data_IF_667424785550
#
_entry.id   IF_667424785550
#
_cell.length_a   1.000
_cell.length_b   1.000
_cell.length_c   1.000
_cell.angle_alpha   90.00
_cell.angle_beta   90.00
_cell.angle_gamma   90.00
#
_symmetry.space_group_name_H-M   'P 1'
#
loop_
_entity.id
_entity.type
_entity.pdbx_description
1 polymer ?
#
# COMPACT_ATOMS: atom_id res chain seq x y z
N UNK A 1 -66.72 17.83 -36.67
CA UNK A 1 -66.06 16.71 -36.05
C UNK A 1 -64.68 16.47 -36.77
N UNK A 2 -64.25 16.63 -38.02
CA UNK A 2 -62.94 16.46 -38.67
C UNK A 2 -62.05 17.53 -38.26
N UNK A 3 -61.96 19.25 -37.96
CA UNK A 3 -61.38 19.83 -37.16
C UNK A 3 -60.83 19.76 -35.55
N UNK A 4 -61.52 18.86 -34.89
CA UNK A 4 -61.14 18.93 -33.75
C UNK A 4 -60.78 16.98 -33.84
N UNK A 5 -60.65 16.42 -34.58
CA UNK A 5 -59.83 15.33 -34.73
C UNK A 5 -58.12 15.55 -35.50
N UNK A 6 -58.20 16.43 -35.99
CA UNK A 6 -56.87 17.08 -36.28
C UNK A 6 -55.75 17.68 -35.57
N UNK A 7 -57.09 18.67 -34.37
CA UNK A 7 -56.34 18.98 -32.93
C UNK A 7 -55.51 17.97 -31.97
N UNK A 8 -56.78 16.75 -32.06
CA UNK A 8 -55.86 15.73 -30.90
C UNK A 8 -54.63 15.09 -31.26
N UNK A 9 -54.90 14.74 -32.77
CA UNK A 9 -53.35 14.53 -33.56
C UNK A 9 -52.51 14.95 -33.51
N UNK A 10 -52.38 16.38 -33.53
CA UNK A 10 -51.39 17.50 -33.53
C UNK A 10 -50.68 17.13 -31.89
N UNK A 11 -51.98 17.23 -31.01
CA UNK A 11 -50.82 17.32 -29.94
C UNK A 11 -50.59 16.21 -29.27
N UNK A 12 -51.53 14.78 -29.75
CA UNK A 12 -50.39 13.46 -29.76
C UNK A 12 -48.98 13.55 -30.58
N UNK A 13 -49.08 14.29 -31.53
CA UNK A 13 -47.37 14.28 -32.52
C UNK A 13 -46.76 15.15 -31.53
N UNK A 14 -47.00 16.35 -31.16
CA UNK A 14 -46.36 16.73 -30.23
C UNK A 14 -45.81 16.19 -28.74
N UNK A 15 -46.83 15.93 -28.02
CA UNK A 15 -46.07 14.86 -27.02
C UNK A 15 -45.52 13.67 -27.10
N UNK A 16 -45.36 13.29 -28.40
CA UNK A 16 -44.68 11.74 -28.69
C UNK A 16 -43.49 12.73 -29.11
N UNK A 17 -43.72 14.07 -29.87
CA UNK A 17 -41.73 14.08 -29.79
C UNK A 17 -41.34 15.17 -28.78
N UNK A 18 -42.04 15.17 -27.67
CA UNK A 18 -41.17 15.60 -26.69
C UNK A 18 -40.62 14.31 -25.59
N UNK A 19 -41.25 13.42 -26.21
CA UNK A 19 -40.86 11.74 -25.10
C UNK A 19 -39.46 11.49 -25.98
N UNK A 20 -39.10 11.54 -27.51
CA UNK A 20 -37.79 11.74 -28.40
C UNK A 20 -36.50 12.39 -27.84
N UNK A 21 -36.46 13.71 -27.34
CA UNK A 21 -35.40 14.66 -26.89
C UNK A 21 -34.66 14.47 -25.65
N UNK A 22 -34.80 13.64 -25.08
CA UNK A 22 -33.50 13.75 -23.66
C UNK A 22 -32.52 13.64 -25.34
N UNK A 23 -31.65 14.43 -25.13
CA UNK A 23 -30.18 14.40 -25.74
C UNK A 23 -29.55 13.42 -25.13
N UNK A 24 -28.82 12.46 -24.93
CA UNK A 24 -28.18 11.35 -24.37
C UNK A 24 -26.73 12.50 -23.81
N UNK A 25 -26.93 13.22 -22.61
CA UNK A 25 -26.19 14.45 -22.56
C UNK A 25 -24.57 13.66 -22.41
N UNK A 26 -23.43 13.75 -23.15
CA UNK A 26 -22.66 13.31 -23.02
C UNK A 26 -21.79 13.29 -21.38
N UNK A 27 -21.60 12.21 -21.02
CA UNK A 27 -21.06 11.79 -19.55
C UNK A 27 -20.27 13.00 -18.94
N UNK A 28 -20.15 13.30 -17.79
CA UNK A 28 -19.01 14.22 -17.53
C UNK A 28 -17.68 13.28 -17.11
N UNK A 29 -16.41 13.55 -18.07
CA UNK A 29 -15.16 12.91 -17.97
C UNK A 29 -14.86 13.64 -17.07
N UNK A 30 -14.18 12.64 -15.99
CA UNK A 30 -13.23 12.95 -15.46
C UNK A 30 -11.95 11.78 -14.98
N UNK A 31 -11.23 12.35 -14.71
CA UNK A 31 -9.35 11.54 -15.01
C UNK A 31 -9.04 10.78 -13.52
N UNK A 32 -8.73 9.84 -13.00
CA UNK A 32 -8.35 8.97 -12.23
C UNK A 32 -6.82 8.39 -12.67
N UNK A 33 -5.73 9.53 -11.52
CA UNK A 33 -4.36 9.03 -11.37
C UNK A 33 -4.10 8.18 -10.73
N UNK A 34 -3.30 7.10 -11.09
CA UNK A 34 -2.92 5.84 -10.11
C UNK A 34 -1.48 5.41 -10.72
N UNK A 35 -1.03 4.31 -9.80
CA UNK A 35 0.60 4.04 -9.75
C UNK A 35 0.22 2.14 -9.90
N UNK A 36 -0.74 2.07 -10.40
CA UNK A 36 -0.69 0.50 -11.17
C UNK A 36 -0.71 0.37 -12.18
N UNK A 37 0.35 -0.58 -13.01
CA UNK A 37 0.96 -0.49 -14.34
C UNK A 37 0.43 -1.96 -14.73
N UNK A 38 0.25 -2.94 -13.70
CA UNK A 38 0.03 -3.80 -14.34
C UNK A 38 -0.44 -5.33 -13.29
N UNK A 39 -0.74 -6.85 -13.47
CA UNK A 39 -0.45 -7.61 -12.72
C UNK A 39 -2.10 -7.66 -12.18
N UNK A 40 -2.26 -8.68 -10.94
CA UNK A 40 -3.31 -9.11 -10.46
C UNK A 40 -4.15 -7.34 -9.63
N UNK A 41 -3.11 -6.32 -9.28
CA UNK A 41 -3.28 -5.38 -8.51
C UNK A 41 -4.18 -3.84 -9.84
N UNK A 42 -3.60 -3.95 -10.83
CA UNK A 42 -4.08 -3.52 -12.15
C UNK A 42 -5.51 -3.81 -12.50
N UNK A 43 -5.63 -4.88 -12.62
CA UNK A 43 -6.89 -5.76 -13.09
C UNK A 43 -7.96 -5.61 -11.79
N UNK A 44 -7.66 -5.13 -10.74
CA UNK A 44 -8.74 -5.25 -9.50
C UNK A 44 -9.52 -4.02 -9.79
N UNK A 45 -8.20 -2.67 -9.53
CA UNK A 45 -8.16 -1.36 -10.39
C UNK A 45 -9.67 -1.50 -11.46
N UNK A 46 -8.75 -1.71 -12.24
CA UNK A 46 -9.74 -1.37 -13.93
C UNK A 46 -11.14 -2.19 -14.14
N UNK A 47 -11.06 -3.02 -13.06
CA UNK A 47 -12.41 -3.53 -12.52
C UNK A 47 -13.61 -3.05 -11.95
N UNK A 48 -12.68 -2.10 -11.20
CA UNK A 48 -13.31 -1.14 -10.03
C UNK A 48 -14.00 0.14 -10.80
N UNK A 49 -12.96 0.68 -11.36
CA UNK A 49 -13.50 1.81 -12.87
C UNK A 49 -14.52 1.35 -13.39
N UNK A 50 -14.49 0.40 -14.27
CA UNK A 50 -15.34 -0.44 -15.18
C UNK A 50 -16.76 -0.43 -14.59
N UNK A 51 -16.84 -1.17 -13.50
CA UNK A 51 -18.36 -1.23 -12.78
C UNK A 51 -18.79 0.24 -12.41
N UNK A 52 -17.56 0.61 -12.00
CA UNK A 52 -18.46 2.10 -11.71
C UNK A 52 -18.83 3.10 -12.79
N UNK A 53 -17.93 2.86 -13.60
CA UNK A 53 -18.64 3.48 -15.41
C UNK A 53 -20.01 2.85 -16.00
N UNK A 54 -20.45 2.15 -15.26
CA UNK A 54 -21.18 0.70 -16.25
C UNK A 54 -22.43 0.77 -14.93
N UNK A 55 -22.20 1.39 -13.89
CA UNK A 55 -23.63 1.20 -12.74
C UNK A 55 -23.25 3.13 -12.16
N UNK A 56 -23.19 3.24 -11.35
CA UNK A 56 -23.05 4.48 -10.36
C UNK A 56 -22.62 5.55 -11.92
N UNK A 57 -21.65 5.74 -12.42
CA UNK A 57 -21.33 6.51 -13.47
C UNK A 57 -22.53 6.42 -14.39
N UNK A 58 -22.60 5.85 -14.95
CA UNK A 58 -24.02 5.61 -15.96
C UNK A 58 -25.23 6.67 -15.05
N UNK A 59 -25.75 6.24 -14.32
CA UNK A 59 -26.76 6.37 -13.75
C UNK A 59 -26.47 8.45 -13.50
N UNK A 60 -25.13 8.45 -13.04
CA UNK A 60 -25.31 9.91 -12.83
C UNK A 60 -24.65 10.73 -13.92
N UNK A 61 -24.31 10.29 -14.96
CA UNK A 61 -23.49 10.92 -16.33
C UNK A 61 -22.36 11.23 -15.90
N UNK A 62 -21.58 10.27 -15.10
CA UNK A 62 -20.01 10.34 -15.00
C UNK A 62 -19.22 9.54 -15.70
N UNK A 63 -17.93 9.14 -16.50
CA UNK A 63 -17.31 8.98 -17.06
C UNK A 63 -15.70 8.87 -16.29
N UNK A 64 -15.10 7.91 -15.81
CA UNK A 64 -14.04 8.38 -15.18
C UNK A 64 -12.83 7.35 -16.21
N UNK A 65 -12.17 8.20 -16.58
CA UNK A 65 -10.93 7.13 -17.06
C UNK A 65 -9.83 7.38 -16.23
N UNK A 66 -9.68 5.84 -16.22
CA UNK A 66 -8.35 5.68 -15.64
C UNK A 66 -6.60 5.92 -16.14
N UNK A 67 -5.84 6.53 -14.96
CA UNK A 67 -4.68 6.82 -15.94
C UNK A 67 -3.12 6.22 -15.24
N UNK A 68 -2.44 5.76 -16.07
CA UNK A 68 -1.47 5.19 -14.93
C UNK A 68 -0.37 6.19 -14.85
N UNK A 69 0.70 6.30 -13.84
CA UNK A 69 1.54 7.79 -14.01
C UNK A 69 2.45 7.24 -13.33
N UNK A 70 3.13 5.98 -13.01
CA UNK A 70 4.03 5.38 -13.00
C UNK A 70 3.87 4.90 -11.70
N UNK A 71 5.43 4.75 -10.31
CA UNK A 71 5.09 4.80 -8.91
C UNK A 71 4.86 6.37 -8.23
N UNK A 72 4.59 5.89 -6.85
CA UNK A 72 4.41 6.73 -6.02
C UNK A 72 5.48 8.21 -5.82
N UNK A 73 6.64 7.88 -6.58
CA UNK A 73 7.82 8.79 -6.75
C UNK A 73 7.18 9.89 -7.84
N UNK A 74 6.69 9.16 -9.00
CA UNK A 74 6.59 9.98 -10.28
C UNK A 74 5.49 10.53 -10.25
N UNK A 75 3.85 10.46 -9.81
CA UNK A 75 3.36 10.95 -9.44
C UNK A 75 3.17 12.61 -9.29
N UNK A 76 3.64 13.00 -7.74
CA UNK A 76 3.44 13.68 -7.33
C UNK A 76 4.19 15.28 -8.35
N UNK A 77 5.34 14.76 -9.35
CA UNK A 77 5.90 16.30 -9.86
C UNK A 77 4.89 16.09 -10.65
N UNK A 78 4.02 15.54 -11.54
CA UNK A 78 3.07 15.00 -12.43
C UNK A 78 1.95 16.06 -12.53
N UNK A 79 1.26 15.83 -10.74
CA UNK A 79 0.00 16.86 -10.28
C UNK A 79 0.38 18.29 -10.06
N UNK A 80 1.85 18.52 -9.80
CA UNK A 80 2.43 19.87 -10.00
C UNK A 80 2.58 20.57 -10.99
N UNK A 81 2.64 19.91 -11.81
CA UNK A 81 2.76 20.49 -13.25
C UNK A 81 1.53 20.66 -13.67
N UNK A 82 0.20 19.21 -14.17
CA UNK A 82 -0.91 19.40 -13.98
C UNK A 82 -1.92 20.77 -13.10
N UNK A 83 -0.79 20.74 -12.69
CA UNK A 83 -1.87 22.37 -11.37
C UNK A 83 -1.57 23.76 -12.00
N UNK A 84 -0.43 23.83 -12.18
CA UNK A 84 0.20 24.41 -13.48
C UNK A 84 -0.46 24.94 -14.88
N UNK A 85 -0.71 23.70 -15.40
CA UNK A 85 -1.55 23.79 -16.98
C UNK A 85 -2.93 23.68 -17.27
N UNK A 86 -3.30 23.98 -16.03
CA UNK A 86 -4.69 23.87 -15.66
C UNK A 86 -5.53 22.46 -15.90
N UNK A 87 -4.96 21.19 -15.96
CA UNK A 87 -4.64 20.02 -16.28
C UNK A 87 -5.21 19.50 -15.13
N UNK A 88 -5.47 19.47 -13.71
CA UNK A 88 -5.86 18.79 -12.84
C UNK A 88 -6.93 17.48 -13.35
N UNK A 89 -6.33 16.52 -12.73
CA UNK A 89 -7.21 14.97 -12.46
C UNK A 89 -8.05 15.61 -11.06
N UNK A 90 -9.80 14.68 -11.00
CA UNK A 90 -10.75 15.14 -10.05
C UNK A 90 -10.09 14.15 -9.16
N UNK A 91 -9.45 13.02 -9.33
CA UNK A 91 -8.91 12.09 -8.13
C UNK A 91 -7.49 11.39 -8.67
N UNK A 92 -6.43 11.14 -7.68
CA UNK A 92 -5.27 10.67 -7.57
C UNK A 92 -5.07 9.73 -6.54
N UNK A 93 -4.16 8.61 -6.52
CA UNK A 93 -3.47 8.29 -5.61
C UNK A 93 -2.30 8.10 -5.04
N UNK A 94 -1.59 8.73 -3.44
CA UNK A 94 -0.37 8.77 -3.78
C UNK A 94 0.07 7.91 -2.18
N UNK A 95 0.98 7.93 -1.71
CA UNK A 95 1.92 7.45 -0.55
C UNK A 95 1.19 8.49 0.22
N UNK A 96 1.07 8.27 1.83
CA UNK A 96 0.60 9.18 2.89
C UNK A 96 1.31 10.35 2.90
N UNK A 97 2.73 10.07 3.16
CA UNK A 97 4.31 10.91 2.80
C UNK A 97 3.99 11.85 2.21
N UNK A 98 3.98 11.26 0.72
CA UNK A 98 3.88 12.24 -0.47
C UNK A 98 2.19 13.01 -0.57
N UNK A 99 1.48 12.90 0.12
CA UNK A 99 -0.02 13.50 0.23
C UNK A 99 0.42 14.96 1.36
N UNK A 100 1.33 14.55 2.23
CA UNK A 100 1.41 15.68 2.64
C UNK A 100 2.10 17.29 1.83
N UNK A 101 3.00 16.41 1.02
CA UNK A 101 3.99 17.81 0.08
C UNK A 101 2.52 17.92 -0.88
N UNK A 102 1.64 17.66 -1.61
CA UNK A 102 0.73 18.22 -2.14
C UNK A 102 -0.15 18.78 -1.41
N UNK A 103 -0.64 18.32 -0.39
CA UNK A 103 -1.51 19.60 1.06
C UNK A 103 -0.66 20.78 0.99
N UNK A 104 0.60 20.69 0.96
CA UNK A 104 1.13 22.45 1.57
C UNK A 104 1.38 22.76 0.38
N UNK A 105 1.33 22.66 -0.81
CA UNK A 105 1.10 23.26 -2.23
C UNK A 105 -0.06 23.73 -2.42
N UNK A 106 -1.15 23.38 -1.19
CA UNK A 106 -2.63 23.35 -1.54
C UNK A 106 -3.42 22.74 -2.66
N UNK A 107 -2.96 21.38 -2.91
CA UNK A 107 -3.34 20.91 -4.42
C UNK A 107 -4.21 19.81 -3.70
N UNK A 108 -4.72 19.46 -2.89
CA UNK A 108 -6.06 18.80 -2.35
C UNK A 108 -7.32 19.51 -1.39
N UNK A 109 -7.69 18.58 -2.13
CA UNK A 109 -9.39 19.39 -1.54
C UNK A 109 -10.09 18.93 -0.61
N UNK A 110 -10.61 19.09 0.28
CA UNK A 110 -11.42 18.73 1.80
C UNK A 110 -12.59 17.81 1.04
N UNK A 111 -12.38 16.93 1.47
CA UNK A 111 -13.56 15.74 1.47
C UNK A 111 -14.90 15.62 2.31
N UNK A 112 -14.52 16.62 3.54
CA UNK A 112 -15.31 16.57 4.48
C UNK A 112 -16.80 17.28 4.46
N UNK A 113 -16.57 18.53 3.48
CA UNK A 113 -18.16 18.95 3.11
C UNK A 113 -18.81 17.64 2.00
N UNK A 114 -18.32 17.44 1.26
CA UNK A 114 -19.13 16.17 0.48
C UNK A 114 -19.57 14.96 0.95
N UNK A 115 -18.38 14.56 1.88
CA UNK A 115 -19.65 13.28 2.80
C UNK A 115 -20.71 13.93 3.83
N UNK A 116 -20.57 15.44 4.17
CA UNK A 116 -21.32 15.80 4.83
C UNK A 116 -22.96 15.77 3.71
N UNK A 117 -22.97 15.75 2.20
CA UNK A 117 -23.82 16.06 1.35
C UNK A 117 -24.53 15.31 1.25
N UNK A 118 -23.72 14.17 1.17
CA UNK A 118 -23.82 12.40 0.71
C UNK A 118 -24.25 11.62 2.37
N UNK A 119 -23.93 11.88 3.49
CA UNK A 119 -24.07 11.03 4.69
C UNK A 119 -22.90 10.33 4.85
N UNK A 120 -22.03 10.05 3.97
CA UNK A 120 -20.75 9.21 4.30
C UNK A 120 -19.84 9.49 5.40
N UNK A 121 -20.10 8.73 5.90
CA UNK A 121 -19.46 8.46 7.63
C UNK A 121 -17.91 7.82 7.41
N UNK A 122 -16.62 8.50 8.24
CA UNK A 122 -15.48 8.27 7.83
C UNK A 122 -15.02 7.27 9.17
N UNK A 123 -16.13 7.25 10.12
CA UNK A 123 -16.00 6.35 11.22
C UNK A 123 -15.91 5.13 10.95
N UNK A 124 -16.31 4.51 9.64
CA UNK A 124 -16.09 3.20 8.66
C UNK A 124 -14.34 2.33 8.65
N UNK A 125 -13.64 3.37 8.81
CA UNK A 125 -12.61 3.61 8.60
C UNK A 125 -11.21 3.07 10.23
N UNK A 126 -10.27 2.29 10.29
CA UNK A 126 -9.22 2.37 11.03
C UNK A 126 -8.80 3.67 11.53
N UNK A 127 -8.60 3.78 12.84
CA UNK A 127 -8.36 5.49 13.45
C UNK A 127 -6.51 5.51 12.82
N UNK A 128 -6.45 4.87 13.07
CA UNK A 128 -5.01 4.84 12.80
C UNK A 128 -4.34 4.41 11.20
N UNK A 129 -5.22 4.87 10.41
CA UNK A 129 -5.07 4.90 9.14
C UNK A 129 -5.61 6.24 8.62
N UNK A 130 -6.51 6.94 9.56
CA UNK A 130 -7.25 8.25 8.97
C UNK A 130 -6.23 9.43 9.78
N UNK A 131 -5.29 8.54 10.23
CA UNK A 131 -4.01 9.93 11.11
C UNK A 131 -2.91 10.08 10.46
N UNK A 132 -3.26 10.89 9.18
CA UNK A 132 -2.30 11.55 8.40
C UNK A 132 -2.36 12.78 8.72
N UNK A 133 -1.39 13.46 7.71
CA UNK A 133 -1.47 14.80 7.60
C UNK A 133 -2.48 15.45 6.74
N UNK A 134 -3.46 16.56 7.13
CA UNK A 134 -4.20 17.33 6.83
C UNK A 134 -5.56 16.55 6.63
N UNK A 135 -5.61 15.65 7.87
CA UNK A 135 -6.98 14.51 8.25
C UNK A 135 -7.25 15.18 9.89
N UNK A 136 -7.15 16.40 9.90
CA UNK A 136 -7.15 17.13 11.39
C UNK A 136 -7.70 18.40 11.70
N UNK A 137 -8.33 18.81 12.63
CA UNK A 137 -9.47 19.73 13.00
C UNK A 137 -10.75 19.64 11.99
N UNK A 138 -11.22 18.50 11.79
CA UNK A 138 -12.15 18.17 11.05
C UNK A 138 -12.28 17.93 9.57
N UNK A 139 -11.24 18.29 8.97
CA UNK A 139 -10.63 18.12 7.89
C UNK A 139 -10.40 16.87 7.08
N UNK A 140 -10.69 16.00 5.59
CA UNK A 140 -10.07 15.02 5.81
C UNK A 140 -9.78 15.25 4.12
N UNK A 141 -8.38 15.20 3.92
CA UNK A 141 -7.68 15.32 2.59
C UNK A 141 -7.18 13.98 2.07
N UNK A 142 -7.18 13.07 2.72
CA UNK A 142 -6.36 11.87 1.89
C UNK A 142 -7.53 10.71 2.47
N UNK A 143 -8.13 9.55 2.07
CA UNK A 143 -8.45 8.42 2.30
C UNK A 143 -7.46 7.43 2.63
N UNK A 144 -7.54 6.06 3.41
CA UNK A 144 -6.34 5.09 3.13
C UNK A 144 -7.33 4.22 2.00
N UNK A 145 -6.91 4.05 1.14
CA UNK A 145 -7.35 2.85 -0.19
C UNK A 145 -6.21 1.73 -0.46
N UNK A 146 -5.06 1.56 -0.43
CA UNK A 146 -4.49 0.91 -0.94
C UNK A 146 -3.53 0.24 -0.21
N UNK A 147 -3.72 -0.02 1.13
CA UNK A 147 -2.89 -0.08 2.47
C UNK A 147 -1.80 -1.29 2.58
N UNK A 148 -1.18 -1.68 3.03
CA UNK A 148 0.01 -2.89 3.42
C UNK A 148 0.90 -2.80 4.72
N UNK A 149 1.19 -4.00 4.96
CA UNK A 149 1.79 -4.14 6.23
C UNK A 149 2.55 -5.09 5.86
N UNK A 150 4.30 -5.10 6.19
CA UNK A 150 4.64 -6.46 6.23
C UNK A 150 4.56 -7.97 6.55
N UNK A 151 4.65 -9.07 5.60
CA UNK A 151 4.37 -10.26 6.41
C UNK A 151 5.86 -11.15 6.17
N UNK A 152 5.33 -12.24 7.01
CA UNK A 152 6.24 -13.45 6.67
C UNK A 152 6.12 -13.93 5.85
N UNK A 153 6.68 -14.28 4.54
CA UNK A 153 6.48 -15.17 3.49
C UNK A 153 7.50 -16.63 3.58
N UNK A 154 7.35 -17.78 3.51
CA UNK A 154 7.81 -18.74 3.68
C UNK A 154 7.62 -20.42 2.44
N UNK A 155 8.38 -21.07 2.59
CA UNK A 155 7.94 -22.17 2.13
C UNK A 155 7.96 -23.58 2.72
N UNK A 156 6.41 -23.65 2.68
CA UNK A 156 5.36 -24.18 3.68
C UNK A 156 6.18 -25.99 3.39
N UNK A 157 6.01 -26.31 2.67
CA UNK A 157 6.68 -27.25 2.38
C UNK A 157 7.99 -27.72 2.86
N UNK A 158 8.81 -26.86 2.79
CA UNK A 158 10.23 -27.67 3.32
C UNK A 158 10.01 -27.22 5.23
N UNK A 159 9.18 -26.14 5.29
CA UNK A 159 9.08 -26.30 7.12
C UNK A 159 8.22 -27.60 8.05
N UNK A 160 7.51 -27.70 6.85
CA UNK A 160 6.27 -29.28 7.53
C UNK A 160 7.40 -30.30 6.96
N UNK A 161 8.26 -30.53 6.29
CA UNK A 161 9.29 -32.03 6.27
C UNK A 161 10.15 -31.71 7.47
N UNK A 162 10.32 -30.17 8.11
CA UNK A 162 11.51 -30.35 9.25
C UNK A 162 10.42 -30.34 10.36
N UNK A 163 9.36 -30.47 10.43
CA UNK A 163 8.25 -30.05 11.88
C UNK A 163 8.95 -28.68 12.12
N UNK A 164 8.99 -27.95 11.57
CA UNK A 164 9.44 -25.95 12.08
C UNK A 164 7.53 -25.70 12.21
N UNK A 165 8.01 -24.81 12.82
CA UNK A 165 6.18 -23.71 12.78
C UNK A 165 6.82 -22.16 12.22
N UNK A 166 6.11 -21.96 11.87
CA UNK A 166 6.34 -19.85 11.59
C UNK A 166 6.85 -19.52 12.65
N UNK A 167 7.71 -18.69 12.60
CA UNK A 167 8.39 -17.88 13.70
C UNK A 167 7.35 -16.45 14.19
N UNK A 168 7.42 -16.54 15.68
CA UNK A 168 6.75 -14.99 16.10
C UNK A 168 7.95 -14.31 16.16
N UNK A 169 8.93 -14.76 16.62
CA UNK A 169 10.12 -13.86 17.30
C UNK A 169 11.79 -13.61 16.22
N UNK A 170 11.94 -12.80 15.99
CA UNK A 170 13.31 -12.80 15.13
C UNK A 170 14.38 -13.57 15.96
N UNK A 171 14.33 -14.48 16.88
CA UNK A 171 15.33 -15.41 17.39
C UNK A 171 14.51 -16.78 17.16
N UNK A 172 13.40 -16.98 16.94
CA UNK A 172 12.88 -18.17 16.09
C UNK A 172 13.04 -18.23 14.77
N UNK A 173 12.84 -16.61 14.24
CA UNK A 173 13.27 -16.53 12.53
C UNK A 173 14.42 -16.92 12.47
N UNK A 174 15.76 -16.55 13.03
CA UNK A 174 17.20 -17.44 13.16
C UNK A 174 17.08 -18.41 13.10
N UNK A 175 16.43 -19.17 14.29
CA UNK A 175 16.41 -20.71 13.98
C UNK A 175 15.33 -22.01 12.69
N UNK A 176 14.35 -21.17 12.05
CA UNK A 176 13.73 -21.18 11.23
C UNK A 176 14.56 -21.23 10.15
N UNK A 177 15.32 -19.84 10.06
CA UNK A 177 16.25 -19.64 8.14
C UNK A 177 17.17 -20.75 8.38
N UNK A 178 18.21 -20.58 9.77
CA UNK A 178 19.32 -21.49 9.80
C UNK A 178 18.74 -22.84 9.33
N UNK A 179 17.37 -23.73 10.12
CA UNK A 179 17.17 -24.85 9.97
C UNK A 179 16.84 -25.03 8.38
N UNK A 180 16.48 -23.97 7.18
CA UNK A 180 16.14 -24.46 6.21
C UNK A 180 17.28 -24.18 5.53
N UNK A 181 18.43 -23.40 5.68
CA UNK A 181 19.26 -22.96 4.73
C UNK A 181 20.39 -24.20 4.51
N UNK A 182 20.38 -24.43 3.32
CA UNK A 182 21.30 -25.42 2.38
C UNK A 182 22.22 -24.97 1.39
N UNK A 183 21.80 -23.57 1.53
CA UNK A 183 23.32 -22.63 0.27
C UNK A 183 24.23 -22.84 0.73
N UNK A 184 25.47 -23.55 -0.27
CA UNK A 184 26.74 -23.79 0.05
C UNK A 184 27.85 -22.53 -0.86
N UNK A 185 28.38 -21.66 -0.10
CA UNK A 185 28.72 -20.72 -0.76
C UNK A 185 30.33 -20.51 -1.69
N UNK A 186 30.67 -22.53 -1.64
CA UNK A 186 31.52 -22.26 -2.44
C UNK A 186 31.11 -23.18 -3.52
N UNK A 187 30.18 -23.67 -3.84
CA UNK A 187 29.51 -24.03 -5.03
C UNK A 187 28.55 -22.92 -5.40
N UNK A 188 27.93 -22.32 -4.68
CA UNK A 188 26.81 -21.37 -5.26
C UNK A 188 25.34 -22.16 -5.52
N UNK A 189 25.17 -23.24 -4.67
CA UNK A 189 24.26 -24.19 -5.21
C UNK A 189 23.54 -23.94 -3.45
N UNK A 190 22.19 -24.91 -3.60
CA UNK A 190 21.14 -24.48 -2.93
C UNK A 190 20.71 -23.75 -2.37
N UNK A 191 19.76 -23.60 -1.18
CA UNK A 191 18.99 -22.65 -0.99
C UNK A 191 19.37 -21.23 0.37
N UNK A 192 19.10 -20.31 -0.04
CA UNK A 192 19.54 -19.45 1.46
C UNK A 192 17.87 -19.38 2.68
N UNK A 193 18.55 -19.47 3.68
CA UNK A 193 17.56 -19.70 4.45
C UNK A 193 16.86 -17.97 4.70
N UNK A 194 16.84 -16.96 4.42
CA UNK A 194 16.07 -15.87 4.68
C UNK A 194 17.03 -14.76 3.94
N UNK A 195 16.79 -14.09 3.13
CA UNK A 195 16.94 -12.64 2.94
C UNK A 195 16.74 -11.57 2.99
N UNK A 196 17.36 -10.15 3.38
CA UNK A 196 16.89 -8.89 4.06
C UNK A 196 16.82 -8.53 2.78
N UNK A 197 16.01 -7.53 2.80
CA UNK A 197 15.35 -6.03 2.01
C UNK A 197 15.70 -4.90 2.33
N UNK A 198 16.52 -3.98 0.97
CA UNK A 198 16.68 -2.63 2.03
C UNK A 198 15.60 -1.74 1.53
N UNK A 199 14.78 -1.70 2.96
CA UNK A 199 13.75 -1.14 2.59
C UNK A 199 13.59 -0.28 4.06
N UNK A 200 13.41 0.81 3.89
CA UNK A 200 13.52 2.01 5.25
C UNK A 200 11.78 1.85 5.99
N UNK A 201 11.07 1.75 4.95
CA UNK A 201 9.75 1.01 5.54
C UNK A 201 9.37 -0.28 6.35
N UNK A 202 9.57 -1.18 6.04
CA UNK A 202 8.99 -2.54 5.88
C UNK A 202 9.62 -2.74 6.87
N UNK A 203 11.03 -3.31 6.38
CA UNK A 203 12.34 -3.88 7.46
C UNK A 203 12.58 -3.13 8.12
N UNK A 204 13.34 -1.87 7.97
CA UNK A 204 13.95 -1.22 9.22
C UNK A 204 12.88 -0.56 9.95
N UNK A 205 11.84 -0.07 9.64
CA UNK A 205 11.18 0.99 10.17
C UNK A 205 10.32 -0.07 10.91
N UNK A 206 9.68 -1.38 10.86
CA UNK A 206 9.36 -2.04 12.03
C UNK A 206 9.71 -2.62 12.64
N UNK A 207 11.38 -3.34 12.65
CA UNK A 207 12.11 -3.40 13.51
C UNK A 207 12.76 -2.35 14.66
N UNK A 208 12.59 -1.16 14.07
CA UNK A 208 13.10 0.17 14.85
C UNK A 208 11.84 0.14 15.92
N UNK A 209 10.55 0.06 15.13
CA UNK A 209 9.32 0.25 16.24
C UNK A 209 9.42 -0.51 17.48
N UNK A 210 9.47 -1.71 17.09
CA UNK A 210 9.35 -2.68 18.11
C UNK A 210 10.76 -2.76 19.07
N UNK A 211 11.59 -2.20 18.72
CA UNK A 211 12.72 -1.47 19.21
C UNK A 211 12.97 -0.68 20.83
N UNK A 212 11.65 0.10 19.92
CA UNK A 212 11.40 1.57 20.72
C UNK A 212 12.11 2.37 20.67
N UNK A 213 12.32 2.65 19.37
CA UNK A 213 13.77 3.56 18.82
C UNK A 213 13.14 3.51 16.97
N UNK A 214 11.61 4.51 16.69
CA UNK A 214 11.63 4.43 15.28
C UNK A 214 12.64 5.39 14.29
N UNK A 215 12.63 5.08 13.10
CA UNK A 215 13.75 5.64 12.30
C UNK A 215 13.29 7.21 12.41
N UNK A 216 12.17 7.73 12.59
CA UNK A 216 12.16 9.49 12.95
C UNK A 216 10.80 8.99 13.77
N UNK A 217 11.12 10.30 14.78
CA UNK A 217 9.92 10.12 16.19
C UNK A 217 9.55 11.73 15.84
N UNK A 218 9.00 11.74 17.13
CA UNK A 218 8.07 13.60 17.30
C UNK A 218 9.39 14.76 16.95
N UNK A 219 8.85 15.30 16.37
CA UNK A 219 9.50 16.63 16.56
C UNK A 219 10.59 16.47 15.47
N UNK A 220 10.18 15.63 14.50
CA UNK A 220 11.64 15.42 13.45
C UNK A 220 12.86 14.50 13.54
N UNK A 221 12.60 14.21 15.47
CA UNK A 221 14.19 13.57 15.72
C UNK A 221 14.45 12.28 14.72
N UNK A 222 15.43 11.29 15.06
CA UNK A 222 16.05 10.37 14.94
C UNK A 222 16.70 9.36 15.81
N UNK A 223 15.70 8.92 16.73
CA UNK A 223 15.96 8.01 17.69
C UNK A 223 16.15 6.51 17.26
N UNK A 224 16.41 6.21 16.10
CA UNK A 224 17.14 4.80 16.01
C UNK A 224 18.85 5.40 16.07
N UNK A 225 19.07 5.92 15.91
CA UNK A 225 20.41 6.39 16.22
C UNK A 225 20.90 6.34 17.34
N UNK A 226 19.87 6.37 18.59
CA UNK A 226 20.43 6.64 19.92
C UNK A 226 20.76 4.13 20.20
N UNK A 227 20.76 3.76 19.56
CA UNK A 227 21.07 2.28 19.93
C UNK A 227 19.76 0.98 18.78
N UNK A 228 18.78 1.74 18.40
CA UNK A 228 17.81 0.42 17.66
C UNK A 228 18.74 0.30 16.47
N UNK A 229 19.29 1.33 15.87
CA UNK A 229 19.66 1.10 14.11
C UNK A 229 20.77 -0.01 14.38
N UNK A 230 21.61 0.35 15.31
CA UNK A 230 22.97 -0.14 15.96
C UNK A 230 22.63 -1.74 15.93
N UNK A 231 21.96 -2.04 16.97
CA UNK A 231 21.82 -3.68 17.11
C UNK A 231 20.81 -3.48 15.79
N UNK A 232 20.32 -3.44 14.74
CA UNK A 232 20.32 -4.13 13.92
C UNK A 232 20.83 -4.23 12.72
N UNK A 233 21.87 -3.25 12.58
CA UNK A 233 22.70 -3.33 11.44
C UNK A 233 23.88 -4.60 12.04
N UNK A 234 24.06 -4.82 13.89
CA UNK A 234 25.10 -5.63 14.17
C UNK A 234 24.30 -7.15 14.02
N UNK A 235 22.66 -7.51 14.25
CA UNK A 235 22.55 -8.57 14.11
C UNK A 235 22.36 -9.21 12.51
N UNK A 236 22.04 -7.90 11.34
CA UNK A 236 22.14 -8.41 10.42
C UNK A 236 23.58 -9.25 9.71
N UNK A 237 24.67 -7.88 10.10
CA UNK A 237 25.98 -8.22 9.39
C UNK A 237 26.04 -9.67 9.92
N UNK A 238 25.78 -10.09 11.23
CA UNK A 238 26.16 -11.20 11.84
C UNK A 238 25.38 -12.60 10.88
N UNK A 239 24.02 -12.30 10.35
CA UNK A 239 23.46 -13.08 9.94
C UNK A 239 23.82 -13.48 8.46
N UNK A 240 24.73 -12.64 7.96
CA UNK A 240 25.24 -12.95 6.68
C UNK A 240 26.61 -13.42 7.11
N UNK A 241 27.69 -12.84 7.72
CA UNK A 241 28.07 -13.69 8.31
C UNK A 241 28.69 -15.03 8.85
N UNK A 242 27.42 -15.25 9.40
CA UNK A 242 26.94 -16.89 9.34
C UNK A 242 26.19 -17.62 8.26
N UNK A 243 26.13 -17.29 7.09
CA UNK A 243 26.04 -18.00 6.42
C UNK A 243 24.62 -18.36 5.83
N UNK A 244 23.64 -18.24 6.72
CA UNK A 244 22.17 -18.10 6.36
C UNK A 244 21.41 -17.03 5.85
N UNK A 245 21.87 -16.01 5.81
CA UNK A 245 21.07 -15.18 5.32
C UNK A 245 21.86 -14.18 4.11
N UNK A 246 20.95 -14.05 3.03
CA UNK A 246 21.51 -13.49 1.72
C UNK A 246 21.24 -11.98 1.91
N UNK A 247 22.22 -11.45 1.69
CA UNK A 247 22.42 -9.79 1.24
C UNK A 247 21.02 -9.52 0.14
N UNK A 248 20.88 -8.23 0.37
CA UNK A 248 19.96 -8.00 -0.78
C UNK A 248 20.67 -7.60 -1.88
N UNK A 249 19.80 -7.40 -3.20
CA UNK A 249 20.34 -6.87 -4.39
C UNK A 249 20.23 -5.09 -4.40
N UNK A 250 20.60 -4.54 -5.36
CA UNK A 250 20.60 -3.09 -5.04
C UNK A 250 19.42 -2.71 -5.80
N UNK A 251 19.03 -3.19 -6.81
CA UNK A 251 17.47 -2.70 -7.33
C UNK A 251 16.38 -4.06 -7.74
N UNK A 252 15.21 -3.84 -7.09
CA UNK A 252 14.58 -5.00 -7.13
C UNK A 252 13.62 -5.56 -6.38
N UNK A 253 14.42 -5.80 -4.99
CA UNK A 253 14.79 -6.88 -4.16
C UNK A 253 13.37 -8.02 -3.88
N UNK A 254 12.49 -7.37 -4.10
CA UNK A 254 11.51 -7.96 -3.64
C UNK A 254 11.19 -8.76 -4.85
N UNK A 255 11.04 -8.48 -6.54
CA UNK A 255 10.81 -9.24 -7.01
C UNK A 255 12.33 -10.33 -7.16
N UNK A 256 12.91 -10.41 -7.20
CA UNK A 256 14.41 -11.25 -7.30
C UNK A 256 14.43 -12.11 -5.86
N UNK A 257 13.61 -11.22 -4.50
CA UNK A 257 13.34 -12.85 -3.65
C UNK A 257 11.99 -13.25 -3.69
N UNK A 258 11.21 -13.25 -4.82
CA UNK A 258 9.87 -14.14 -5.04
C UNK A 258 10.42 -15.10 -6.10
N UNK A 259 11.26 -14.40 -7.14
CA UNK A 259 11.67 -15.53 -7.93
C UNK A 259 12.56 -16.26 -7.56
N UNK A 260 13.31 -15.68 -6.90
CA UNK A 260 14.20 -17.09 -5.99
C UNK A 260 13.42 -18.13 -4.96
N UNK A 261 12.43 -17.47 -4.34
CA UNK A 261 11.51 -18.22 -3.62
C UNK A 261 10.73 -19.61 -4.75
N UNK A 262 10.15 -18.82 -5.67
CA UNK A 262 9.46 -19.86 -6.20
C UNK A 262 10.65 -21.07 -6.90
N UNK A 263 11.97 -20.10 -7.60
CA UNK A 263 12.70 -21.85 -7.59
C UNK A 263 12.94 -22.23 -6.69
N UNK A 264 12.81 -22.14 -5.90
CA UNK A 264 13.74 -23.15 -4.68
C UNK A 264 14.69 -22.98 -4.11
N UNK A 265 15.21 -21.65 -4.04
CA UNK A 265 16.74 -21.29 -3.66
C UNK A 265 16.53 -19.75 -3.20
N UNK A 266 14.91 -19.64 -2.27
CA UNK A 266 15.22 -18.92 -1.11
C UNK A 266 13.96 -19.65 0.07
N UNK A 267 14.30 -19.59 0.95
CA UNK A 267 13.33 -20.73 1.74
C UNK A 267 12.12 -19.48 2.49
N UNK A 268 12.40 -18.41 3.03
CA UNK A 268 11.48 -17.58 3.75
C UNK A 268 12.32 -15.71 3.43
N UNK A 269 11.10 -14.86 3.45
CA UNK A 269 11.58 -13.60 3.23
C UNK A 269 10.39 -12.44 4.28
N UNK A 270 10.54 -11.37 4.25
CA UNK A 270 9.65 -10.40 4.11
C UNK A 270 9.70 -9.71 3.35
N UNK A 271 7.98 -9.36 3.02
CA UNK A 271 7.69 -8.59 1.71
C UNK A 271 6.09 -7.87 2.21
N UNK A 272 5.94 -6.82 1.15
CA UNK A 272 4.15 -6.54 1.67
C UNK A 272 3.18 -7.30 1.22
N UNK A 273 1.99 -7.47 1.72
CA UNK A 273 0.87 -8.22 1.62
C UNK A 273 0.41 -7.70 0.46
N UNK A 274 0.41 -6.79 0.02
CA UNK A 274 -0.01 -6.25 -1.32
C UNK A 274 0.75 -6.68 -2.54
N UNK A 275 1.25 -7.95 -2.12
CA UNK A 275 2.06 -8.79 -3.27
C UNK A 275 1.79 -9.68 -2.87
N UNK A 276 0.62 -10.72 -2.00
CA UNK A 276 1.13 -11.63 -1.77
C UNK A 276 -0.41 -12.55 -3.01
N UNK A 277 -1.51 -11.95 -3.53
CA UNK A 277 -1.83 -12.60 -4.71
C UNK A 277 -0.36 -13.44 -5.60
N UNK A 278 0.22 -12.37 -6.18
CA UNK A 278 1.08 -12.69 -6.66
C UNK A 278 1.93 -13.90 -6.63
N UNK A 279 2.59 -13.37 -5.23
CA UNK A 279 3.09 -14.70 -4.62
C UNK A 279 2.47 -15.80 -4.30
N UNK A 280 1.77 -15.73 -4.32
CA UNK A 280 0.52 -16.92 -4.07
C UNK A 280 0.29 -17.98 -5.36
N UNK A 281 0.17 -16.82 -6.32
CA UNK A 281 -0.24 -17.65 -7.87
C UNK A 281 1.07 -17.86 -8.45
N UNK A 282 2.35 -17.84 -8.21
CA UNK A 282 3.93 -18.07 -8.61
C UNK A 282 4.08 -19.55 -7.67
N UNK A 283 3.72 -19.20 -6.01
CA UNK A 283 4.17 -20.82 -5.93
C UNK A 283 3.67 -21.72 -5.98
N UNK A 284 2.03 -21.08 -6.09
CA UNK A 284 1.56 -22.15 -6.67
C UNK A 284 2.03 -23.04 -7.99
N UNK A 285 2.24 -22.21 -9.15
CA UNK A 285 2.47 -22.65 -10.42
C UNK A 285 4.17 -23.14 -10.35
N UNK A 286 4.38 -22.93 -9.38
CA UNK A 286 6.09 -23.89 -8.97
C UNK A 286 5.84 -24.70 -8.24
N UNK A 287 4.17 -25.02 -7.51
CA UNK A 287 4.53 -26.26 -6.65
C UNK A 287 4.61 -26.23 -5.42
N UNK A 288 5.20 -25.11 -4.89
CA UNK A 288 5.24 -24.59 -3.50
C UNK A 288 4.34 -24.62 -3.22
N UNK A 289 3.68 -24.88 -1.61
CA UNK A 289 3.18 -24.15 -0.45
C UNK A 289 3.10 -23.20 -0.26
N UNK A 290 2.44 -22.53 -0.09
CA UNK A 290 2.95 -21.01 0.69
C UNK A 290 2.50 -20.82 2.10
N UNK A 291 3.23 -20.75 2.86
CA UNK A 291 3.16 -20.31 4.24
C UNK A 291 2.78 -19.13 4.42
N UNK A 292 1.92 -17.87 5.19
CA UNK A 292 2.21 -16.67 5.46
C UNK A 292 2.04 -16.90 6.94
N UNK A 293 2.58 -15.72 7.42
CA UNK A 293 2.87 -14.99 9.36
C UNK A 293 2.86 -13.98 9.35
N UNK A 294 2.94 -13.66 10.78
CA UNK A 294 2.80 -12.61 11.43
C UNK A 294 4.35 -11.94 10.87
N UNK A 295 4.88 -10.95 10.88
CA UNK A 295 5.74 -10.12 10.67
C UNK A 295 6.80 -10.57 12.28
N UNK A 296 7.56 -11.48 11.96
CA UNK A 296 8.71 -11.54 13.49
C UNK A 296 8.93 -10.83 14.20
N UNK A 297 8.92 -10.41 15.36
CA UNK A 297 9.09 -9.78 16.09
C UNK A 297 10.14 -9.37 17.14
N UNK A 298 10.95 -8.28 17.36
CA UNK A 298 12.16 -8.29 18.72
C UNK A 298 11.51 -8.59 20.02
N UNK A 299 10.74 -8.44 20.33
CA UNK A 299 9.73 -8.27 21.39
C UNK A 299 8.22 -8.90 20.93
N UNK A 300 8.16 -9.64 22.38
CA UNK A 300 6.63 -10.06 22.02
C UNK A 300 5.30 -9.29 22.46
N UNK A 301 5.70 -8.54 23.34
CA UNK A 301 4.99 -7.81 24.43
C UNK A 301 4.94 -6.40 23.68
N UNK A 302 6.09 -5.82 22.35
CA UNK A 302 5.90 -4.81 21.76
C UNK A 302 5.88 -5.16 20.28
N UNK A 303 4.78 -5.58 20.03
CA UNK A 303 4.36 -6.36 18.49
C UNK A 303 4.37 -4.57 17.74
N UNK A 304 4.95 -4.81 16.93
CA UNK A 304 5.11 -2.92 15.77
C UNK A 304 4.81 -3.52 14.53
N UNK A 305 4.46 -2.91 12.96
CA UNK A 305 4.79 -3.46 11.96
C UNK A 305 4.17 -1.97 11.31
N UNK A 306 5.14 -1.69 10.58
CA UNK A 306 5.03 -0.35 9.46
C UNK A 306 3.91 -0.55 8.38
N UNK A 307 3.16 0.53 8.36
CA UNK A 307 2.19 0.59 7.19
C UNK A 307 2.46 1.17 5.69
N UNK A 308 2.13 0.55 4.64
CA UNK A 308 2.39 1.14 3.69
C UNK A 308 1.57 1.36 2.66
N UNK A 309 1.99 1.51 1.52
CA UNK A 309 0.31 1.29 0.36
C UNK A 309 0.30 2.93 0.30
N UNK A 310 -0.97 3.42 -0.53
CA UNK A 310 -1.79 4.45 -0.83
C UNK A 310 -3.01 5.37 -0.46
N UNK A 311 -2.84 6.05 -0.30
CA UNK A 311 -4.08 6.90 0.00
C UNK A 311 -4.46 7.66 -1.44
N UNK A 312 -6.54 7.64 -1.35
CA UNK A 312 -7.13 8.39 -2.64
C UNK A 312 -7.42 9.64 -1.88
N UNK A 313 -6.90 10.49 -3.24
CA UNK A 313 -7.08 12.15 -2.45
C UNK A 313 -7.59 12.73 -3.89
N UNK A 314 -8.49 13.53 -3.61
CA UNK A 314 -9.53 14.44 -3.98
C UNK A 314 -8.61 15.66 -4.40
N UNK A 315 -8.53 15.72 -5.50
CA UNK A 315 -8.02 17.14 -6.18
C UNK A 315 -8.73 18.50 -6.40
N UNK A 316 -7.93 19.48 -5.56
CA UNK A 316 -8.15 20.71 -5.23
C UNK A 316 -8.12 21.52 -7.20
N UNK A 317 -8.71 22.60 -6.96
CA UNK A 317 -8.37 23.57 -8.41
C UNK A 317 -9.53 23.29 -9.78
N UNK A 318 -10.17 22.28 -9.18
CA UNK A 318 -11.25 21.87 -10.39
C UNK A 318 -12.27 22.77 -9.87
N UNK A 319 -13.64 22.42 -11.24
CA UNK A 319 -14.98 22.50 -11.21
C UNK A 319 -15.41 22.10 -9.84
N UNK A 320 -16.58 22.95 -8.69
CA UNK A 320 -17.24 21.91 -8.06
C UNK A 320 -18.00 20.82 -8.91
N UNK A 321 -18.01 20.48 -10.22
CA UNK A 321 -18.87 19.06 -10.61
C UNK A 321 -18.10 18.11 -10.98
N UNK A 322 -16.52 18.80 -11.12
CA UNK A 322 -15.55 17.52 -11.55
C UNK A 322 -15.33 17.25 -9.70
N UNK A 323 -14.99 18.27 -8.95
CA UNK A 323 -15.01 17.71 -7.94
C UNK A 323 -15.93 17.05 -7.36
N UNK A 324 -17.30 17.32 -6.79
CA UNK A 324 -18.29 16.17 -6.65
C UNK A 324 -17.88 14.88 -7.56
N UNK A 325 -18.22 15.49 -8.58
CA UNK A 325 -18.07 13.50 -9.47
C UNK A 325 -16.99 12.85 -9.31
N UNK A 326 -15.57 13.27 -8.83
CA UNK A 326 -14.83 12.50 -8.16
C UNK A 326 -14.93 12.28 -6.71
N UNK A 327 -15.41 13.00 -5.58
CA UNK A 327 -16.39 12.48 -4.74
C UNK A 327 -17.14 10.77 -4.32
N UNK A 328 -17.97 10.93 -5.86
CA UNK A 328 -18.61 9.69 -5.95
C UNK A 328 -18.25 8.78 -6.38
N UNK A 329 -16.90 8.86 -7.44
CA UNK A 329 -16.14 8.07 -7.91
C UNK A 329 -15.63 7.25 -6.14
N UNK A 330 -14.78 8.62 -5.99
CA UNK A 330 -14.35 7.64 -4.09
C UNK A 330 -15.06 7.24 -2.95
N UNK A 331 -16.10 7.59 -3.37
CA UNK A 331 -17.23 6.90 -1.97
C UNK A 331 -17.87 5.68 -2.89
N UNK A 332 -17.77 5.63 -3.84
CA UNK A 332 -17.72 4.10 -4.76
C UNK A 332 -16.70 3.03 -4.18
N UNK A 333 -15.49 3.38 -4.23
CA UNK A 333 -14.38 2.93 -4.25
C UNK A 333 -14.57 2.46 -2.56
N UNK A 334 -14.64 3.38 -1.80
CA UNK A 334 -15.01 3.37 -0.23
C UNK A 334 -15.97 2.21 0.17
N UNK A 335 -17.50 1.92 -0.64
CA UNK A 335 -17.98 1.05 -0.24
C UNK A 335 -17.55 -0.33 0.12
N UNK A 336 -18.34 -1.09 1.29
CA UNK A 336 -17.93 -2.56 1.40
C UNK A 336 -17.96 -3.32 0.20
N UNK A 337 -18.07 -3.05 -0.62
CA UNK A 337 -18.05 -4.38 -1.89
C UNK A 337 -16.62 -4.01 -2.24
N UNK A 338 -16.32 -2.96 -2.66
CA UNK A 338 -15.15 -2.42 -3.45
C UNK A 338 -13.92 -2.69 -2.57
N UNK A 339 -13.97 -2.05 -1.46
CA UNK A 339 -12.75 -2.54 -0.44
C UNK A 339 -12.80 -4.22 -0.27
N UNK A 340 -13.69 -4.90 -0.15
CA UNK A 340 -13.71 -6.51 -0.38
C UNK A 340 -12.78 -6.65 -1.53
N UNK A 341 -14.07 -6.49 -2.53
CA UNK A 341 -13.39 -6.71 -4.59
C UNK A 341 -11.82 -6.07 -4.31
N UNK A 342 -10.97 -5.13 -3.94
CA UNK A 342 -9.81 -4.63 -4.00
C UNK A 342 -9.10 -5.56 -3.17
N UNK A 343 -9.55 -6.07 -1.94
CA UNK A 343 -8.64 -7.19 -0.80
C UNK A 343 -8.84 -8.67 -1.02
N UNK A 344 -9.55 -8.80 -1.75
CA UNK A 344 -9.72 -9.75 -2.12
C UNK A 344 -8.85 -10.16 -3.57
N UNK A 345 -8.72 -9.24 -4.55
CA UNK A 345 -7.94 -8.99 -6.01
C UNK A 345 -6.69 -9.38 -5.77
N UNK A 346 -6.09 -8.20 -4.80
CA UNK A 346 -4.53 -7.67 -4.57
C UNK A 346 -4.10 -8.39 -3.44
N UNK A 347 -4.70 -8.92 -1.91
CA UNK A 347 -3.94 -9.30 -1.01
C UNK A 347 -3.89 -7.77 -0.42
N UNK A 348 -3.95 -6.33 -0.53
CA UNK A 348 -4.18 -5.09 0.24
C UNK A 348 -5.35 -5.37 1.04
N UNK A 349 -4.82 -4.64 2.17
CA UNK A 349 -5.51 -4.17 3.45
C UNK A 349 -6.76 -3.86 3.58
N UNK A 350 -7.78 -4.83 3.73
CA UNK A 350 -9.29 -3.96 3.78
C UNK A 350 -9.07 -2.84 4.75
N UNK A 351 -9.43 -1.41 4.49
CA UNK A 351 -9.35 -0.40 4.79
C UNK A 351 -10.39 0.21 6.06
N UNK A 352 -11.19 -0.37 5.61
CA UNK A 352 -12.60 -0.35 6.40
C UNK A 352 -12.87 -1.44 7.36
N UNK A 353 -13.53 -1.26 8.62
CA UNK A 353 -13.09 -1.87 9.70
C UNK A 353 -14.36 -2.89 9.45
N UNK A 354 -15.96 -2.04 8.50
CA UNK A 354 -16.84 -2.83 8.53
C UNK A 354 -16.65 -3.84 7.30
N UNK A 355 -15.73 -3.68 6.70
CA UNK A 355 -15.52 -5.42 5.61
C UNK A 355 -15.83 -6.97 6.43
N UNK A 356 -15.41 -6.96 7.56
CA UNK A 356 -15.75 -8.00 8.48
C UNK A 356 -17.17 -8.34 8.15
N UNK A 357 -17.92 -7.62 8.36
CA UNK A 357 -19.71 -7.93 8.17
C UNK A 357 -20.11 -8.62 6.10
N UNK A 358 -19.12 -7.80 5.52
CA UNK A 358 -19.04 -8.66 3.98
C UNK A 358 -18.82 -9.80 3.92
N UNK A 359 -20.26 -10.73 3.29
CA UNK A 359 -20.30 -11.92 3.11
C UNK A 359 -19.42 -12.59 2.71
N UNK A 360 -19.03 -11.87 1.38
CA UNK A 360 -17.73 -12.33 0.12
C UNK A 360 -16.50 -12.35 0.78
N UNK A 361 -16.04 -10.82 1.74
CA UNK A 361 -14.84 -11.28 2.27
C UNK A 361 -14.88 -12.24 3.60
N UNK A 362 -15.74 -12.70 4.21
CA UNK A 362 -15.92 -13.76 5.49
C UNK A 362 -15.77 -14.55 4.87
N UNK A 363 -15.87 -15.20 3.95
CA UNK A 363 -16.12 -16.70 2.99
C UNK A 363 -14.77 -16.61 2.03
N UNK A 364 -13.93 -15.77 1.66
CA UNK A 364 -12.59 -15.68 1.14
C UNK A 364 -11.60 -15.83 2.51
N UNK A 365 -11.69 -15.33 3.62
CA UNK A 365 -10.54 -15.39 4.53
C UNK A 365 -11.38 -16.78 5.11
N UNK A 366 -12.27 -17.34 5.38
CA UNK A 366 -12.68 -18.92 5.28
C UNK A 366 -11.63 -19.78 4.59
N UNK A 367 -12.23 -19.51 3.16
CA UNK A 367 -11.56 -20.45 2.45
C UNK A 367 -9.70 -20.47 2.24
N UNK A 368 -9.42 -19.24 2.53
CA UNK A 368 -7.63 -18.63 1.82
C UNK A 368 -7.59 -17.65 3.24
N UNK A 369 -7.09 -18.59 4.52
CA UNK A 369 -6.95 -18.38 5.20
C UNK A 369 -5.37 -17.09 5.56
N UNK A 370 -4.66 -17.30 4.51
CA UNK A 370 -3.42 -16.52 4.42
C UNK A 370 -3.55 -15.09 4.03
N UNK A 371 -4.81 -14.63 3.55
CA UNK A 371 -4.90 -13.22 3.37
C UNK A 371 -5.61 -12.72 4.31
N UNK A 372 -5.60 -13.20 5.96
CA UNK A 372 -6.39 -12.83 6.49
C UNK A 372 -5.42 -12.35 8.11
N UNK A 373 -3.69 -12.96 7.26
CA UNK A 373 -2.35 -12.93 8.54
C UNK A 373 -2.68 -11.10 8.42
N UNK A 374 -2.59 -10.37 7.40
CA UNK A 374 -2.10 -9.09 7.24
C UNK A 374 -3.06 -7.79 8.10
N UNK A 375 -4.26 -8.51 7.72
CA UNK A 375 -5.23 -7.97 8.56
C UNK A 375 -5.71 -8.02 10.22
N UNK A 376 -5.21 -9.36 10.73
CA UNK A 376 -5.12 -9.64 11.77
C UNK A 376 -4.08 -8.55 12.42
N UNK A 377 -3.18 -8.81 11.65
CA UNK A 377 -1.69 -8.39 12.56
C UNK A 377 -2.05 -6.27 12.53
N UNK A 378 -2.90 -5.97 12.32
CA UNK A 378 -3.46 -4.65 12.54
C UNK A 378 -3.65 -4.30 14.04
N UNK A 379 -4.75 -5.33 14.43
CA UNK A 379 -5.18 -5.32 16.12
C UNK A 379 -3.95 -5.64 17.19
N UNK A 380 -2.61 -4.98 16.55
CA UNK A 380 -1.45 -4.98 17.23
C UNK A 380 -1.33 -3.63 17.77
N UNK A 381 -2.16 -2.73 17.74
CA UNK A 381 -2.13 -1.44 18.19
C UNK A 381 -1.23 -0.44 18.02
N UNK A 382 0.00 -0.97 17.21
CA UNK A 382 1.35 0.05 16.36
C UNK A 382 1.60 -0.39 14.95
N UNK A 383 0.51 0.25 14.76
CA UNK A 383 0.90 0.37 13.31
C UNK A 383 0.70 1.52 12.76
N UNK A 384 1.79 2.34 12.48
CA UNK A 384 2.52 3.44 12.30
C UNK A 384 2.49 3.86 11.00
N UNK A 385 2.00 4.72 10.33
CA UNK A 385 2.83 5.84 9.30
C UNK A 385 4.36 6.43 9.59
N UNK A 386 4.82 6.59 8.46
CA UNK A 386 5.85 7.27 8.84
C UNK A 386 5.00 8.31 9.41
N UNK A 387 5.91 9.14 9.92
CA UNK A 387 5.61 10.61 10.90
C UNK A 387 5.59 11.57 10.07
N UNK A 388 4.59 12.28 10.10
CA UNK A 388 4.50 13.91 9.56
C UNK A 388 4.91 14.67 9.34
N UNK A 389 6.42 14.38 8.70
CA UNK A 389 7.36 15.13 8.56
C UNK A 389 7.78 15.14 7.33
N UNK A 390 8.11 16.19 6.36
CA UNK A 390 8.08 16.11 5.32
C UNK A 390 9.64 15.84 4.48
N UNK A 391 10.93 16.33 5.72
CA UNK A 391 12.02 16.52 5.26
C UNK A 391 12.94 15.17 5.66
N UNK A 392 12.43 13.90 5.79
CA UNK A 392 12.82 12.42 6.08
C UNK A 392 13.27 11.86 4.89
N UNK A 393 12.75 12.16 3.86
CA UNK A 393 12.73 11.37 2.54
C UNK A 393 14.29 11.45 2.78
N UNK A 394 15.08 12.51 2.73
CA UNK A 394 16.84 12.52 2.45
C UNK A 394 17.40 11.30 3.69
N UNK A 395 16.64 11.83 5.42
CA UNK A 395 17.56 10.80 6.19
C UNK A 395 17.14 9.83 5.91
N UNK A 396 15.90 9.20 5.17
CA UNK A 396 15.99 7.88 4.56
C UNK A 396 16.60 7.38 3.58
N UNK A 397 16.52 8.32 2.58
CA UNK A 397 17.95 7.76 1.75
C UNK A 397 19.35 7.87 2.05
N UNK A 398 19.74 8.55 2.87
CA UNK A 398 20.67 7.82 3.88
C UNK A 398 21.00 7.38 4.30
N UNK A 399 20.30 6.38 5.49
CA UNK A 399 20.02 5.50 6.16
C UNK A 399 19.90 4.22 4.77
N UNK A 400 20.10 4.35 3.81
CA UNK A 400 19.31 3.09 3.02
C UNK A 400 20.80 2.98 2.24
N UNK A 401 21.42 3.97 1.90
CA UNK A 401 22.93 3.85 1.31
C UNK A 401 23.68 3.51 2.16
N UNK A 402 23.57 4.07 3.19
CA UNK A 402 24.95 3.76 3.79
C UNK A 402 24.29 1.94 4.52
N UNK A 403 23.31 1.90 4.66
CA UNK A 403 22.23 0.18 4.97
C UNK A 403 23.20 -0.45 3.48
N UNK A 404 23.12 0.19 2.20
CA UNK A 404 23.83 -0.66 0.83
C UNK A 404 25.84 -0.67 1.31
N UNK A 405 26.35 -0.15 1.58
CA UNK A 405 27.37 0.05 2.25
C UNK A 405 28.06 -0.83 3.31
N UNK A 406 27.16 -1.13 4.30
CA UNK A 406 26.99 -1.80 5.22
C UNK A 406 27.54 -3.51 4.73
N UNK A 407 26.06 -3.49 3.87
CA UNK A 407 25.22 -5.08 3.85
C UNK A 407 25.65 -5.52 2.16
N UNK A 408 25.85 -4.58 1.94
CA UNK A 408 26.22 -5.18 0.18
C UNK A 408 27.67 -4.94 -0.06
N UNK A 409 28.39 -4.10 -0.06
CA UNK A 409 29.62 -3.57 -0.56
C UNK A 409 30.55 -4.46 0.92
N UNK A 410 29.98 -4.59 1.95
CA UNK A 410 30.43 -4.84 3.48
C UNK A 410 31.62 -4.08 4.00
N UNK A 411 32.16 -3.17 3.10
CA UNK A 411 33.34 -1.85 3.24
C UNK A 411 33.59 -1.55 4.35
N UNK A 412 32.41 -1.06 5.64
CA UNK A 412 32.37 -0.21 6.67
C UNK A 412 31.44 -1.13 8.14
N UNK A 413 31.51 -0.93 9.07
CA UNK A 413 31.39 -1.53 10.57
C UNK A 413 30.09 -0.96 10.83
N UNK A 414 28.93 -2.13 11.17
CA UNK A 414 27.99 -1.35 11.88
C UNK A 414 28.02 0.22 12.96
N UNK A 415 29.20 0.43 13.29
CA UNK A 415 29.24 1.50 14.31
C UNK A 415 29.51 2.54 13.11
N UNK A 416 30.23 2.09 12.16
CA UNK A 416 31.04 3.36 11.11
C UNK A 416 29.67 3.52 10.17
N UNK A 417 28.55 2.54 10.02
CA UNK A 417 27.64 2.93 9.56
C UNK A 417 26.95 4.24 10.26
N UNK A 418 26.48 3.92 11.37
CA UNK A 418 26.00 4.86 12.50
C UNK A 418 26.41 6.05 12.55
N UNK A 419 27.85 5.94 13.04
CA UNK A 419 28.80 7.65 12.58
C UNK A 419 28.46 8.33 11.30
N UNK A 420 28.49 7.56 10.31
CA UNK A 420 28.35 8.25 9.03
C UNK A 420 27.00 8.47 8.50
N UNK A 421 26.00 7.95 8.77
CA UNK A 421 24.32 8.21 9.09
C UNK A 421 24.75 9.75 9.86
N UNK A 422 25.38 9.96 11.27
CA UNK A 422 24.53 10.97 12.06
C UNK A 422 25.28 12.16 11.00
N UNK A 423 26.74 11.84 10.86
CA UNK A 423 27.44 12.95 10.13
C UNK A 423 26.77 13.82 8.67
N UNK A 424 26.00 12.27 7.99
CA UNK A 424 25.58 13.06 6.29
C UNK A 424 24.14 13.55 6.75
N UNK A 425 23.93 13.36 7.93
CA UNK A 425 22.42 14.17 8.01
C UNK A 425 22.22 14.86 9.54
N UNK A 426 23.10 15.37 9.76
CA UNK A 426 23.05 16.19 11.19
C UNK A 426 22.71 17.68 10.81
N UNK A 427 22.83 18.02 9.29
CA UNK A 427 21.33 19.35 8.88
C UNK A 427 20.33 19.43 8.97
N UNK A 428 19.65 17.91 9.02
CA UNK A 428 18.21 17.60 9.31
C UNK A 428 17.47 17.87 10.70
N UNK A 429 18.17 17.84 11.98
CA UNK A 429 18.42 17.69 13.16
C UNK A 429 18.62 19.17 13.86
#
# INVERSE_FOLDING_TARGET
MKKRISLVLALMILLSLCSFARAEQEPLHIEFWHTRGSGANYEVLKNSVDTFNATIGKEKGIFVEEIFQGGYADIVPKLEMASQSGSMPAVGVTSGVRASILLDDGLLADMAPYAAKTGFDFSVFFESLLDVPGNENGQIRSLPYVRSTPVFYYNKTMADAKGLKAPETVAELEAFAKALNTYDPATGDGCWGFELLNDTTYLQGSFLWQLGQPLVGEGGTAPCLEGSLLKLFTDWTRWIDEGWCRPFDSTGAQNTATEMFCQGKLACFVASCGSLSNIYKFSKEAGIELGVSYYPTYDIDNRAVSIGGGNIILMAGNSEEVTSAGWEFIQFLMSDDMVAAEAIGSGYLPTTKTVENNEAMAKFWEENPLFKVAYDQLAWGHCEETPKFLDRTEFKTNVSNVTSQLIQERNITPEQAIEQIKSISAHLF
#
